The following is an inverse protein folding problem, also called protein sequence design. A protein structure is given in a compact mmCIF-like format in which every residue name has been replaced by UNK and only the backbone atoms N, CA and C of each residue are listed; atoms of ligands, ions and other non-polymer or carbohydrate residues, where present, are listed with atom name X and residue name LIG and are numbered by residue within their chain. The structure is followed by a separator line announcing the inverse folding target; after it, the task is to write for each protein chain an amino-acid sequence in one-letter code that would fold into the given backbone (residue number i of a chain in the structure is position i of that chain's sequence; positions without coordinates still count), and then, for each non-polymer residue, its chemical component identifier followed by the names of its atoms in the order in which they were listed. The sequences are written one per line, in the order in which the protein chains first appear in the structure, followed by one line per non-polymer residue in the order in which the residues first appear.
data_IF_089741507368
#
_entry.id   IF_089741507368
#
_cell.length_a   1.000
_cell.length_b   1.000
_cell.length_c   1.000
_cell.angle_alpha   90.00
_cell.angle_beta   90.00
_cell.angle_gamma   90.00
#
_symmetry.space_group_name_H-M   'P 1'
#
loop_
_entity.id
_entity.type
_entity.pdbx_description
1 polymer ?
#
# COMPACT_ATOMS: atom_id res chain seq x y z
N UNK A 1 -33.17 -15.27 14.26
CA UNK A 1 -31.96 -15.66 15.22
C UNK A 1 -30.71 -15.07 14.74
N UNK A 2 -29.68 -14.79 15.38
CA UNK A 2 -28.38 -14.42 14.81
C UNK A 2 -27.50 -15.24 14.14
N UNK A 3 -28.08 -16.61 14.30
CA UNK A 3 -27.29 -18.02 13.43
C UNK A 3 -28.43 -18.20 12.19
N UNK A 4 -29.40 -17.30 11.93
CA UNK A 4 -30.13 -17.11 10.81
C UNK A 4 -29.51 -15.74 10.28
N UNK A 5 -29.35 -14.71 10.21
CA UNK A 5 -28.73 -14.10 9.74
C UNK A 5 -27.62 -13.88 9.11
N UNK A 6 -27.00 -14.71 10.16
CA UNK A 6 -25.32 -15.00 9.83
C UNK A 6 -25.35 -16.17 8.22
N UNK A 7 -26.01 -16.85 8.55
CA UNK A 7 -26.53 -17.63 6.98
C UNK A 7 -26.86 -17.02 5.61
N UNK A 8 -27.79 -16.24 5.88
CA UNK A 8 -28.27 -14.73 5.04
C UNK A 8 -26.85 -14.08 4.48
N UNK A 9 -26.56 -13.80 5.40
CA UNK A 9 -25.32 -12.40 5.37
C UNK A 9 -24.11 -13.37 4.39
N UNK A 10 -23.68 -14.62 4.94
CA UNK A 10 -23.02 -15.48 3.80
C UNK A 10 -23.04 -15.67 2.17
N UNK A 11 -23.91 -15.35 1.84
CA UNK A 11 -24.18 -15.47 0.86
C UNK A 11 -24.43 -13.76 -0.19
N UNK A 12 -24.38 -12.92 0.52
CA UNK A 12 -23.98 -11.27 0.08
C UNK A 12 -23.04 -11.08 -0.91
N UNK A 13 -22.35 -11.55 -0.01
CA UNK A 13 -20.97 -11.09 -1.15
C UNK A 13 -20.79 -11.94 -2.20
N UNK A 14 -21.46 -13.35 -2.65
CA UNK A 14 -21.76 -13.41 -4.22
C UNK A 14 -22.66 -13.05 -4.97
N UNK A 15 -23.39 -12.24 -4.24
CA UNK A 15 -24.32 -10.86 -4.84
C UNK A 15 -23.76 -9.95 -5.18
N UNK A 16 -22.82 -9.50 -4.52
CA UNK A 16 -22.26 -8.07 -5.20
C UNK A 16 -21.15 -8.16 -6.45
N UNK A 17 -21.90 -7.78 -7.18
CA UNK A 17 -21.41 -8.07 -8.55
C UNK A 17 -21.46 -6.61 -9.48
N UNK A 18 -20.77 -6.32 -10.56
CA UNK A 18 -20.60 -4.97 -10.71
C UNK A 18 -21.94 -4.96 -12.00
N UNK A 19 -22.78 -5.71 -12.53
CA UNK A 19 -23.91 -5.60 -13.48
C UNK A 19 -25.16 -5.33 -12.90
N UNK A 20 -25.12 -5.60 -11.22
CA UNK A 20 -26.16 -5.80 -10.42
C UNK A 20 -26.74 -4.30 -9.97
N UNK A 21 -27.90 -4.15 -9.90
CA UNK A 21 -27.70 -2.78 -8.65
C UNK A 21 -27.93 -3.64 -7.65
N UNK A 22 -27.35 -2.93 -7.09
CA UNK A 22 -27.63 -2.97 -5.19
C UNK A 22 -28.47 -2.62 -4.66
N UNK A 23 -29.78 -2.71 -3.87
CA UNK A 23 -30.72 -1.93 -3.16
C UNK A 23 -30.29 -1.11 -1.91
N UNK A 24 -30.89 -0.06 -1.86
CA UNK A 24 -30.28 1.01 -1.52
C UNK A 24 -29.80 0.61 0.57
N UNK A 25 -31.36 -0.10 0.67
CA UNK A 25 -31.70 -0.81 1.80
C UNK A 25 -30.44 -1.83 2.15
N UNK A 26 -30.23 -2.38 1.23
CA UNK A 26 -28.84 -3.45 1.50
C UNK A 26 -27.78 -2.80 1.38
N UNK A 27 -27.30 -1.83 1.18
CA UNK A 27 -26.22 -0.78 1.46
C UNK A 27 -26.75 -0.36 2.47
N UNK A 28 -27.20 0.07 3.24
CA UNK A 28 -27.34 0.77 4.58
C UNK A 28 -26.85 -0.24 6.21
N UNK A 29 -28.13 -1.43 5.35
CA UNK A 29 -27.75 -2.57 6.21
C UNK A 29 -26.21 -2.72 7.05
N UNK A 30 -25.71 -3.30 5.67
CA UNK A 30 -24.34 -3.68 5.57
C UNK A 30 -22.96 -2.55 5.63
N UNK A 31 -23.55 -1.21 6.05
CA UNK A 31 -22.58 -0.23 6.32
C UNK A 31 -22.68 -0.54 8.53
N UNK A 32 -24.25 -0.50 8.40
CA UNK A 32 -24.46 -0.71 9.91
C UNK A 32 -23.73 -2.19 10.49
N UNK A 33 -23.90 -2.82 9.66
CA UNK A 33 -23.78 -4.08 10.75
C UNK A 33 -21.50 -4.09 10.48
N UNK A 34 -21.25 -3.30 10.04
CA UNK A 34 -19.47 -2.94 10.40
C UNK A 34 -19.39 -2.67 11.89
N UNK A 35 -20.78 -2.18 12.77
CA UNK A 35 -20.27 -1.92 14.06
C UNK A 35 -21.36 -2.87 15.02
N UNK A 36 -22.00 -4.18 14.15
CA UNK A 36 -22.69 -4.98 14.70
C UNK A 36 -21.91 -5.83 16.15
N UNK A 37 -22.20 -6.38 16.99
CA UNK A 37 -22.09 -6.75 18.30
C UNK A 37 -21.43 -8.05 18.33
N UNK A 38 -22.15 -9.03 17.02
CA UNK A 38 -21.40 -10.23 16.53
C UNK A 38 -20.53 -10.02 15.58
N UNK A 39 -19.65 -10.78 16.09
CA UNK A 39 -18.06 -10.97 15.19
C UNK A 39 -18.21 -11.59 13.81
N UNK A 40 -18.66 -12.25 13.44
CA UNK A 40 -18.81 -13.10 12.11
C UNK A 40 -20.10 -12.11 10.99
N UNK A 41 -20.84 -11.28 11.53
CA UNK A 41 -21.49 -10.65 11.32
C UNK A 41 -20.55 -9.06 10.87
N UNK A 42 -20.00 -8.75 11.46
CA UNK A 42 -18.96 -7.60 11.03
C UNK A 42 -17.79 -7.98 9.95
N UNK A 43 -17.42 -9.60 10.21
CA UNK A 43 -16.05 -9.83 9.15
C UNK A 43 -17.05 -10.03 8.21
N UNK A 44 -18.15 -10.30 7.92
CA UNK A 44 -19.20 -10.45 6.60
C UNK A 44 -19.19 -9.11 5.84
N UNK A 45 -19.38 -8.18 7.03
CA UNK A 45 -20.04 -6.87 6.91
C UNK A 45 -18.59 -5.94 6.03
N UNK A 46 -17.13 -6.19 6.27
CA UNK A 46 -15.93 -5.94 5.80
C UNK A 46 -15.61 -6.20 4.73
N UNK A 47 -15.96 -7.17 4.66
CA UNK A 47 -15.62 -8.09 3.00
C UNK A 47 -16.79 -7.50 1.84
N UNK A 48 -18.02 -7.29 2.27
CA UNK A 48 -18.92 -6.86 1.72
C UNK A 48 -18.72 -5.87 1.27
N UNK A 49 -18.56 -4.59 2.21
CA UNK A 49 -17.67 -3.10 2.09
C UNK A 49 -16.48 -3.13 1.29
N UNK A 50 -15.30 -3.79 1.41
CA UNK A 50 -14.57 -3.91 0.45
C UNK A 50 -14.77 -4.10 -0.87
N UNK A 51 -15.59 -4.67 -1.12
CA UNK A 51 -16.43 -5.54 -2.39
C UNK A 51 -17.38 -4.52 -3.03
N UNK A 52 -18.03 -3.36 -2.22
CA UNK A 52 -18.85 -2.52 -2.83
C UNK A 52 -17.90 -1.38 -3.06
N UNK A 53 -16.68 -0.83 -2.19
CA UNK A 53 -16.16 0.37 -3.07
C UNK A 53 -15.06 -0.59 -4.39
N UNK A 54 -15.05 -1.71 -4.33
CA UNK A 54 -14.77 -2.49 -5.76
C UNK A 54 -15.34 -2.09 -6.54
N UNK A 55 -16.97 -2.08 -6.59
CA UNK A 55 -17.49 -1.70 -7.36
C UNK A 55 -17.93 -0.46 -8.23
N UNK A 56 -18.16 0.61 -6.91
CA UNK A 56 -18.15 1.90 -6.78
C UNK A 56 -17.03 2.69 -7.12
N UNK A 57 -15.78 1.49 -8.00
CA UNK A 57 -14.79 2.36 -8.11
C UNK A 57 -14.44 3.41 -9.41
N UNK A 58 -14.20 4.24 -9.34
CA UNK A 58 -14.60 5.75 -10.14
C UNK A 58 -13.82 4.79 -11.74
N UNK A 59 -14.28 5.76 -13.06
CA UNK A 59 -13.21 5.64 -13.96
C UNK A 59 -12.25 5.71 -14.14
N UNK A 60 -11.07 5.38 -14.91
CA UNK A 60 -9.51 5.96 -14.90
C UNK A 60 -9.62 6.44 -16.33
N UNK A 61 -8.61 7.33 -16.96
CA UNK A 61 -8.56 7.48 -18.18
C UNK A 61 -7.18 6.49 -18.48
N UNK A 62 -7.03 5.56 -19.78
CA UNK A 62 -5.80 5.30 -20.01
C UNK A 62 -5.45 5.78 -21.05
N UNK A 63 -4.06 5.90 -21.42
CA UNK A 63 -3.47 6.48 -22.42
C UNK A 63 -2.47 5.52 -23.25
N UNK A 64 -2.56 5.47 -24.35
CA UNK A 64 -1.90 4.57 -25.60
C UNK A 64 -1.49 5.21 -26.41
N UNK A 65 0.19 4.60 -26.20
CA UNK A 65 1.72 5.21 -27.06
C UNK A 65 2.04 4.50 -27.59
N UNK A 66 2.72 4.69 -28.91
CA UNK A 66 3.27 3.51 -29.44
C UNK A 66 5.20 4.21 -28.48
N UNK A 67 5.56 2.94 -28.72
CA UNK A 67 7.29 2.44 -28.20
C UNK A 67 7.83 3.76 -28.50
N UNK A 68 7.82 3.75 -30.20
CA UNK A 68 8.40 5.26 -30.54
C UNK A 68 8.40 6.16 -30.01
N UNK A 69 7.02 6.73 -29.68
CA UNK A 69 6.74 8.20 -29.52
C UNK A 69 6.70 7.89 -27.74
N UNK A 70 7.19 7.38 -27.12
CA UNK A 70 7.17 7.08 -26.06
C UNK A 70 9.01 7.51 -25.71
N UNK A 71 9.83 6.46 -26.73
CA UNK A 71 11.72 7.01 -26.94
C UNK A 71 11.90 8.39 -27.36
N UNK A 72 10.65 8.84 -28.31
CA UNK A 72 11.20 10.16 -29.02
C UNK A 72 11.02 11.82 -27.80
N UNK A 73 9.78 11.15 -27.07
CA UNK A 73 9.52 12.30 -25.71
C UNK A 73 10.47 11.93 -24.97
N UNK A 74 11.11 10.70 -24.46
CA UNK A 74 12.21 10.76 -23.65
C UNK A 74 13.46 11.29 -24.39
N UNK A 75 13.33 11.61 -25.70
CA UNK A 75 14.81 11.72 -26.04
C UNK A 75 16.16 10.60 -26.46
N UNK A 76 15.28 9.01 -26.15
CA UNK A 76 15.91 8.18 -26.54
C UNK A 76 15.67 7.47 -28.08
N UNK A 77 16.87 6.59 -28.62
CA UNK A 77 16.42 5.52 -29.45
C UNK A 77 15.87 4.44 -29.16
N UNK A 78 15.09 4.50 -30.03
CA UNK A 78 13.89 3.25 -30.06
C UNK A 78 14.58 1.64 -30.21
N UNK A 79 14.39 0.54 -28.70
CA UNK A 79 15.50 -0.67 -29.10
C UNK A 79 14.89 -1.24 -29.87
N UNK A 80 15.87 -2.03 -31.06
CA UNK A 80 15.34 -3.22 -32.02
C UNK A 80 14.75 -4.14 -31.69
N UNK A 81 13.30 -3.99 -32.34
CA UNK A 81 12.66 -5.48 -32.20
C UNK A 81 13.25 -6.94 -32.12
N UNK A 82 14.19 -6.80 -32.90
CA UNK A 82 15.38 -7.94 -32.85
C UNK A 82 16.08 -8.31 -31.50
N UNK A 83 16.43 -7.32 -30.84
CA UNK A 83 17.14 -7.69 -29.63
C UNK A 83 16.59 -7.86 -28.40
N UNK A 84 16.96 -8.97 -28.10
CA UNK A 84 16.15 -9.73 -26.74
C UNK A 84 16.84 -9.84 -25.63
N UNK A 85 17.63 -9.07 -24.84
CA UNK A 85 18.27 -9.01 -23.61
C UNK A 85 18.16 -8.85 -22.38
N UNK A 86 17.69 -9.87 -21.36
CA UNK A 86 16.94 -9.43 -20.42
C UNK A 86 17.65 -8.76 -19.63
N UNK A 87 17.60 -7.37 -18.46
CA UNK A 87 18.61 -6.91 -17.37
C UNK A 87 18.33 -5.73 -17.00
N UNK A 88 19.16 -4.83 -16.52
CA UNK A 88 19.04 -3.85 -16.95
C UNK A 88 19.97 -2.50 -18.17
N UNK A 89 19.21 -2.13 -18.39
CA UNK A 89 19.26 -1.45 -19.69
C UNK A 89 19.16 -0.07 -19.68
N UNK A 90 19.80 0.00 -21.08
CA UNK A 90 20.12 2.11 -21.09
C UNK A 90 18.26 2.44 -21.64
N UNK A 91 17.58 1.19 -22.30
CA UNK A 91 16.37 1.64 -22.85
C UNK A 91 15.36 1.83 -22.19
N UNK A 92 15.47 0.89 -20.73
CA UNK A 92 14.83 0.87 -19.06
C UNK A 92 15.32 1.53 -17.93
N UNK A 93 16.17 2.19 -17.93
CA UNK A 93 16.95 2.77 -17.19
C UNK A 93 15.93 4.11 -16.45
N UNK A 94 14.49 4.57 -17.58
CA UNK A 94 14.21 5.80 -17.34
C UNK A 94 12.61 5.46 -16.33
N UNK A 95 11.95 4.10 -16.07
CA UNK A 95 11.58 3.59 -15.50
C UNK A 95 12.20 2.95 -13.70
N UNK A 96 13.50 2.77 -14.23
CA UNK A 96 14.24 2.98 -12.68
C UNK A 96 13.81 4.34 -11.83
N UNK A 97 14.23 3.65 -10.45
CA UNK A 97 14.34 4.91 -9.09
C UNK A 97 15.86 5.84 -9.41
N UNK A 98 16.53 5.25 -9.62
CA UNK A 98 18.22 5.74 -9.91
C UNK A 98 18.10 7.04 -10.31
N UNK A 99 17.56 7.57 -11.49
CA UNK A 99 17.40 8.90 -12.59
C UNK A 99 16.07 9.66 -12.24
N UNK A 100 15.10 9.28 -11.33
CA UNK A 100 13.69 9.23 -11.71
C UNK A 100 13.90 10.85 -10.56
N UNK A 101 13.23 11.96 -11.41
CA UNK A 101 13.08 13.85 -11.12
C UNK A 101 11.57 13.85 -10.84
N UNK A 102 10.86 13.88 -9.39
CA UNK A 102 9.77 13.89 -8.94
C UNK A 102 9.26 14.99 -9.97
N UNK A 103 7.86 14.79 -10.63
CA UNK A 103 7.11 15.82 -11.37
C UNK A 103 6.79 16.79 -10.39
N UNK A 104 7.61 18.32 -10.67
CA UNK A 104 7.08 19.48 -9.89
C UNK A 104 5.59 20.44 -9.87
N UNK A 105 4.65 19.87 -10.99
CA UNK A 105 3.70 20.64 -11.10
C UNK A 105 2.79 19.31 -11.56
N UNK A 106 1.28 19.99 -11.06
CA UNK A 106 0.32 18.66 -11.59
C UNK A 106 0.26 18.41 -12.97
N UNK A 107 0.33 19.16 -13.97
CA UNK A 107 0.52 18.49 -15.41
C UNK A 107 1.39 17.48 -15.18
N UNK A 108 2.91 18.11 -15.14
CA UNK A 108 3.81 17.20 -15.40
C UNK A 108 3.38 15.53 -14.77
N UNK A 109 2.91 15.72 -13.22
CA UNK A 109 2.32 14.34 -12.43
C UNK A 109 1.37 13.69 -13.41
N UNK A 110 0.17 14.14 -13.84
CA UNK A 110 -0.80 14.06 -14.51
C UNK A 110 -0.23 12.97 -15.97
N UNK A 111 0.58 13.83 -16.27
CA UNK A 111 0.79 13.20 -17.85
C UNK A 111 2.06 12.21 -17.82
N UNK A 112 2.85 12.22 -16.63
CA UNK A 112 4.14 10.97 -16.05
C UNK A 112 3.67 9.88 -16.52
N UNK A 113 4.28 8.72 -16.98
CA UNK A 113 4.43 7.87 -17.18
C UNK A 113 4.74 6.41 -16.67
N UNK A 114 3.71 6.16 -15.96
CA UNK A 114 4.14 5.31 -14.61
C UNK A 114 3.46 3.94 -14.86
N UNK A 115 4.63 3.19 -14.64
CA UNK A 115 4.48 1.70 -15.58
C UNK A 115 4.31 0.39 -14.16
N UNK A 116 3.59 0.09 -14.16
CA UNK A 116 2.94 -0.44 -12.33
C UNK A 116 3.54 -2.10 -12.20
N UNK A 117 3.53 -2.66 -13.34
CA UNK A 117 3.16 -4.10 -13.51
C UNK A 117 4.95 -4.35 -13.58
N UNK A 118 5.97 -5.09 -12.75
CA UNK A 118 7.27 -5.69 -12.84
C UNK A 118 7.44 -6.04 -14.16
N UNK A 119 6.80 -6.87 -14.61
CA UNK A 119 7.32 -8.28 -15.71
C UNK A 119 7.47 -7.48 -17.08
N UNK A 120 6.66 -6.44 -17.69
CA UNK A 120 7.20 -6.21 -18.74
C UNK A 120 8.26 -5.02 -18.86
N UNK A 121 8.73 -5.09 -19.87
CA UNK A 121 10.21 -4.27 -20.16
C UNK A 121 11.61 -5.12 -19.56
N UNK A 122 11.28 -5.81 -18.62
CA UNK A 122 12.58 -6.70 -18.21
C UNK A 122 13.22 -7.23 -19.43
N UNK A 123 12.83 -8.06 -20.13
CA UNK A 123 13.22 -8.97 -20.77
C UNK A 123 12.80 -8.36 -22.33
N UNK A 124 11.72 -7.71 -22.79
CA UNK A 124 11.52 -7.04 -24.02
C UNK A 124 10.63 -5.98 -24.55
N UNK A 125 10.17 -5.22 -24.83
CA UNK A 125 9.02 -3.90 -24.69
C UNK A 125 7.96 -4.72 -25.43
N UNK A 126 6.53 -4.30 -25.46
CA UNK A 126 5.34 -4.29 -26.29
C UNK A 126 5.51 -2.97 -27.18
N UNK A 127 4.66 -3.12 -28.11
CA UNK A 127 4.93 -2.25 -29.35
C UNK A 127 4.30 -1.24 -29.03
N UNK A 128 3.09 -1.25 -27.86
CA UNK A 128 2.23 0.18 -27.82
C UNK A 128 2.32 -0.42 -25.42
N UNK A 129 2.55 0.72 -25.30
CA UNK A 129 2.26 0.42 -23.60
C UNK A 129 1.20 1.80 -23.72
N UNK A 130 -0.26 0.46 -22.97
CA UNK A 130 -1.09 1.09 -22.02
C UNK A 130 -1.11 1.29 -20.71
N UNK A 131 -1.02 2.57 -19.81
CA UNK A 131 -0.80 3.32 -19.09
C UNK A 131 -2.11 3.61 -18.53
N UNK A 132 -2.14 4.22 -17.47
CA UNK A 132 -3.39 5.14 -16.81
C UNK A 132 -2.63 6.20 -17.11
N UNK A 133 -3.71 7.68 -17.02
CA UNK A 133 -2.83 8.67 -16.79
C UNK A 133 -3.28 8.87 -14.91
N UNK A 134 -2.64 9.93 -14.42
CA UNK A 134 -2.02 10.26 -13.05
C UNK A 134 -3.39 10.92 -12.20
N UNK A 135 -4.47 10.77 -13.41
CA UNK A 135 -5.90 11.46 -12.82
C UNK A 135 -7.22 10.40 -12.52
N UNK A 136 -7.79 10.93 -11.98
CA UNK A 136 -9.20 9.99 -11.63
C UNK A 136 -10.00 11.03 -10.89
N UNK A 137 -11.10 11.16 -11.70
CA UNK A 137 -12.02 11.52 -11.04
C UNK A 137 -12.52 11.07 -9.62
N UNK A 138 -13.17 11.49 -8.58
CA UNK A 138 -13.76 10.99 -7.47
C UNK A 138 -15.12 11.65 -7.33
N UNK A 139 -15.87 11.50 -6.42
CA UNK A 139 -17.27 11.67 -6.20
C UNK A 139 -16.72 12.71 -5.12
N UNK A 140 -17.66 13.96 -5.61
CA UNK A 140 -17.42 15.10 -4.76
C UNK A 140 -19.10 15.15 -4.15
N UNK A 141 -19.57 15.98 -2.52
CA UNK A 141 -20.95 15.49 -2.65
C UNK A 141 -22.35 15.85 -3.40
N UNK A 142 -21.89 16.66 -4.59
CA UNK A 142 -22.36 17.01 -5.85
C UNK A 142 -22.65 15.90 -6.78
N UNK A 143 -21.22 15.44 -6.90
CA UNK A 143 -21.41 14.41 -8.20
C UNK A 143 -21.71 12.75 -7.48
N UNK A 144 -21.93 12.13 -5.75
CA UNK A 144 -22.06 11.12 -5.82
C UNK A 144 -23.04 10.56 -5.95
N UNK A 145 -23.13 9.37 -6.11
CA UNK A 145 -25.42 8.34 -6.51
C UNK A 145 -25.20 8.37 -5.28
N UNK A 146 -26.37 7.95 -4.74
CA UNK A 146 -27.56 7.86 -3.69
C UNK A 146 -26.36 6.97 -3.27
N UNK A 147 -26.39 5.57 -3.55
CA UNK A 147 -25.77 4.24 -2.97
C UNK A 147 -24.44 4.51 -2.23
N UNK A 148 -23.70 5.32 -3.16
CA UNK A 148 -21.88 5.68 -2.98
C UNK A 148 -22.27 7.08 -1.91
N UNK A 149 -23.29 7.74 -1.39
CA UNK A 149 -23.34 8.46 -0.69
C UNK A 149 -23.72 8.28 0.56
N UNK A 150 -24.79 6.82 0.86
CA UNK A 150 -24.45 6.10 2.32
C UNK A 150 -23.61 5.87 3.00
N UNK A 151 -22.13 5.50 2.19
CA UNK A 151 -20.60 4.69 2.63
C UNK A 151 -19.98 6.34 3.24
N UNK A 152 -20.67 7.43 2.09
CA UNK A 152 -19.58 8.60 2.45
C UNK A 152 -20.01 9.29 3.80
N UNK A 153 -21.40 9.41 3.66
CA UNK A 153 -22.10 9.97 5.14
C UNK A 153 -21.57 9.13 6.29
N UNK A 154 -21.89 7.90 6.12
CA UNK A 154 -21.64 7.14 7.15
C UNK A 154 -19.92 6.99 7.72
N UNK A 155 -18.76 7.01 7.14
CA UNK A 155 -17.77 7.14 6.74
C UNK A 155 -17.04 8.68 7.23
N UNK A 156 -18.11 9.84 7.63
CA UNK A 156 -17.89 11.20 8.00
C UNK A 156 -18.48 11.03 9.25
N UNK A 157 -18.98 10.08 9.62
CA UNK A 157 -19.59 10.30 11.37
C UNK A 157 -18.47 9.54 12.28
N UNK A 158 -17.67 10.92 13.15
CA UNK A 158 -16.84 10.32 13.98
C UNK A 158 -17.47 9.36 14.90
N UNK A 159 -18.33 9.58 15.21
CA UNK A 159 -19.11 8.29 16.49
C UNK A 159 -18.72 6.94 16.04
N UNK A 160 -18.99 6.56 14.44
CA UNK A 160 -19.22 5.76 13.98
C UNK A 160 -17.76 4.71 13.69
N UNK A 161 -16.84 6.02 13.37
CA UNK A 161 -15.47 5.40 12.88
C UNK A 161 -14.83 5.30 14.02
N UNK A 162 -14.83 6.09 14.85
CA UNK A 162 -14.41 5.53 16.73
C UNK A 162 -15.02 4.12 17.13
N UNK A 163 -16.15 4.09 16.65
CA UNK A 163 -17.24 2.69 17.36
C UNK A 163 -16.24 1.60 16.52
N UNK A 164 -16.18 1.80 15.37
CA UNK A 164 -15.50 0.62 14.42
C UNK A 164 -14.17 -0.02 14.23
N UNK A 165 -13.53 1.29 14.80
CA UNK A 165 -12.42 0.60 15.03
C UNK A 165 -11.61 0.33 15.98
N UNK A 166 -13.03 0.82 17.43
CA UNK A 166 -13.04 -0.18 18.35
C UNK A 166 -13.17 -1.67 18.64
N UNK A 167 -13.99 -1.69 17.82
CA UNK A 167 -14.36 -3.58 17.26
C UNK A 167 -13.40 -3.92 16.37
N UNK A 168 -12.94 -3.30 15.61
CA UNK A 168 -11.89 -4.03 15.12
C UNK A 168 -10.44 -4.43 15.87
N UNK A 169 -9.95 -3.50 17.14
CA UNK A 169 -8.88 -3.83 17.68
C UNK A 169 -9.08 -5.32 18.58
N UNK A 170 -10.47 -5.16 19.16
CA UNK A 170 -10.94 -6.17 19.92
C UNK A 170 -11.25 -7.74 18.77
N UNK A 171 -11.73 -7.40 17.56
CA UNK A 171 -12.12 -8.86 17.17
C UNK A 171 -11.40 -9.74 16.95
N UNK A 172 -9.94 -9.78 17.35
CA UNK A 172 -8.83 -10.69 16.57
C UNK A 172 -8.16 -11.18 17.97
N UNK A 173 -8.89 -12.19 18.93
CA UNK A 173 -8.39 -12.89 20.06
C UNK A 173 -7.79 -13.92 19.77
N UNK A 174 -7.79 -14.30 18.85
CA UNK A 174 -7.31 -15.80 18.10
C UNK A 174 -5.66 -15.39 17.88
N UNK A 175 -5.09 -17.05 18.12
CA UNK A 175 -3.56 -16.56 18.40
C UNK A 175 -3.12 -16.54 17.42
N UNK A 176 -3.19 -16.21 16.10
CA UNK A 176 -2.55 -15.72 14.79
C UNK A 176 -3.13 -13.95 14.70
N UNK A 177 -2.61 -13.04 14.60
CA UNK A 177 -3.16 -11.70 14.86
C UNK A 177 -2.52 -11.29 13.59
N UNK A 178 -2.75 -11.69 12.53
CA UNK A 178 -2.88 -11.78 11.04
C UNK A 178 -3.15 -10.38 10.49
N UNK A 179 -2.71 -9.42 9.63
CA UNK A 179 -2.81 -8.07 8.85
C UNK A 179 -4.39 -8.58 7.82
N UNK A 180 -5.19 -8.17 8.02
CA UNK A 180 -6.71 -8.32 7.67
C UNK A 180 -7.08 -7.73 6.32
N UNK A 181 -6.38 -8.53 5.41
CA UNK A 181 -6.62 -8.26 3.71
C UNK A 181 -8.36 -7.57 3.67
N UNK A 182 -9.06 -8.04 3.85
CA UNK A 182 -10.70 -7.26 3.75
C UNK A 182 -10.79 -5.48 4.29
N UNK A 183 -9.98 -5.47 5.57
CA UNK A 183 -10.36 -4.31 5.84
C UNK A 183 -8.77 -3.43 5.18
N UNK A 184 -7.91 -3.95 4.98
CA UNK A 184 -6.79 -3.18 3.97
C UNK A 184 -7.83 -2.68 2.44
N UNK A 185 -8.47 -3.72 1.76
CA UNK A 185 -9.14 -3.71 0.83
C UNK A 185 -10.50 -2.79 0.91
N UNK A 186 -10.87 -2.45 2.14
CA UNK A 186 -11.48 -1.63 2.66
C UNK A 186 -11.49 -0.22 2.25
N UNK A 187 -10.42 0.09 3.01
CA UNK A 187 -9.57 1.14 3.74
C UNK A 187 -9.32 1.71 2.04
N UNK A 188 -8.22 1.10 1.40
CA UNK A 188 -8.07 1.51 0.39
C UNK A 188 -9.01 2.11 -0.92
N UNK A 189 -10.33 1.18 -0.83
CA UNK A 189 -11.26 1.58 -1.19
C UNK A 189 -12.06 2.75 -1.11
N UNK A 190 -12.22 3.36 0.63
CA UNK A 190 -12.64 4.35 0.83
C UNK A 190 -11.68 5.72 0.04
N UNK A 191 -10.33 5.52 0.88
CA UNK A 191 -9.31 6.63 0.43
C UNK A 191 -9.38 6.88 -0.94
N UNK A 192 -9.77 5.98 -1.86
CA UNK A 192 -9.54 5.73 -3.20
C UNK A 192 -11.16 6.77 -4.29
N UNK A 193 -11.93 6.54 -3.18
CA UNK A 193 -13.24 7.14 -3.65
C UNK A 193 -13.52 8.32 -3.12
N UNK A 194 -13.06 8.74 -2.12
CA UNK A 194 -13.49 9.57 -1.41
C UNK A 194 -12.09 10.66 -1.23
N UNK A 195 -11.09 10.18 -1.09
CA UNK A 195 -9.99 10.64 -1.23
C UNK A 195 -9.61 11.94 0.31
N UNK A 196 -9.18 12.78 0.35
CA UNK A 196 -8.83 13.80 1.00
C UNK A 196 -9.82 14.27 2.93
N UNK A 197 -11.08 14.43 2.43
CA UNK A 197 -12.18 14.33 3.31
C UNK A 197 -11.74 13.36 4.77
N UNK A 198 -11.65 12.00 4.08
CA UNK A 198 -11.81 11.34 5.27
C UNK A 198 -9.90 10.99 5.51
N UNK A 199 -9.34 11.00 4.79
CA UNK A 199 -7.97 11.06 5.45
C UNK A 199 -8.11 11.47 6.56
N UNK A 200 -8.08 13.20 7.03
CA UNK A 200 -8.00 13.75 7.86
C UNK A 200 -8.62 12.97 9.32
N UNK A 201 -10.01 12.64 9.13
CA UNK A 201 -10.88 12.20 9.81
C UNK A 201 -9.73 10.57 10.61
N UNK A 202 -9.11 9.86 9.50
CA UNK A 202 -8.20 8.62 9.40
C UNK A 202 -7.39 9.00 10.31
N UNK A 203 -6.18 9.72 10.08
CA UNK A 203 -4.86 10.57 10.54
C UNK A 203 -5.44 11.14 11.97
N UNK A 204 -6.09 11.42 12.79
CA UNK A 204 -7.00 11.45 13.87
C UNK A 204 -6.87 10.56 14.67
N UNK A 205 -7.90 9.21 14.25
CA UNK A 205 -7.51 8.23 14.62
C UNK A 205 -6.69 7.05 15.01
N UNK A 206 -5.62 7.42 13.69
CA UNK A 206 -4.02 7.11 13.72
C UNK A 206 -3.12 7.17 15.34
N UNK A 207 -3.27 8.35 15.12
CA UNK A 207 -2.47 9.08 16.93
C UNK A 207 -3.27 8.57 17.56
N UNK A 208 -4.69 8.48 17.95
CA UNK A 208 -5.75 7.73 19.02
C UNK A 208 -4.79 6.28 19.13
N UNK A 209 -4.67 5.62 18.02
CA UNK A 209 -4.61 4.25 18.51
C UNK A 209 -2.72 4.42 18.78
N UNK A 210 -2.05 4.68 18.56
CA UNK A 210 -0.81 4.78 18.49
C UNK A 210 -0.34 5.91 20.03
N UNK A 211 -1.16 6.41 20.59
CA UNK A 211 -0.52 7.23 21.41
C UNK A 211 -1.58 6.59 22.81
N UNK A 212 -2.74 6.27 23.11
CA UNK A 212 -3.63 5.96 23.89
C UNK A 212 -2.90 4.79 24.58
N UNK A 213 -1.74 4.45 25.09
CA UNK A 213 -1.48 3.09 25.60
C UNK A 213 -2.23 2.48 25.99
N UNK A 214 -3.24 2.19 25.47
CA UNK A 214 -3.98 0.88 26.08
C UNK A 214 -3.06 -0.54 25.98
N UNK A 215 -1.97 -0.88 27.29
CA UNK A 215 -0.76 -1.90 27.52
C UNK A 215 -1.44 -3.25 26.75
N UNK A 216 -2.70 -3.64 26.91
CA UNK A 216 -3.33 -5.17 26.57
C UNK A 216 -3.63 -4.81 25.25
N UNK A 217 -3.97 -4.08 24.67
CA UNK A 217 -4.28 -4.30 23.32
C UNK A 217 -3.47 -3.32 22.35
N UNK A 218 -2.39 -3.49 22.65
CA UNK A 218 -1.23 -2.31 21.92
C UNK A 218 -0.89 -3.15 20.56
N UNK A 219 -1.12 -4.85 20.49
CA UNK A 219 -0.89 -5.67 19.23
C UNK A 219 -2.10 -5.06 17.92
N UNK A 220 -3.52 -5.55 18.75
CA UNK A 220 -4.15 -4.54 18.17
C UNK A 220 -4.23 -3.76 17.10
N UNK A 221 -3.94 -2.03 18.47
CA UNK A 221 -3.81 -1.14 17.92
C UNK A 221 -3.34 -0.81 16.08
N UNK A 222 -2.02 -1.21 16.47
CA UNK A 222 -0.76 -1.62 15.50
C UNK A 222 -1.14 -2.16 14.16
N UNK A 223 -1.70 -3.58 14.68
CA UNK A 223 -2.33 -4.22 13.21
C UNK A 223 -3.77 -3.25 12.95
N UNK A 224 -4.79 -2.46 13.39
CA UNK A 224 -5.48 -2.21 12.72
C UNK A 224 -5.44 -0.44 12.03
N UNK A 225 -4.10 -0.06 12.98
CA UNK A 225 -3.30 1.54 12.45
C UNK A 225 -2.49 0.89 11.06
N UNK A 226 -1.65 -0.20 10.77
CA UNK A 226 -1.31 -0.65 9.45
C UNK A 226 -1.86 -0.84 8.37
N UNK A 227 -2.84 -1.56 9.02
CA UNK A 227 -4.10 -1.78 8.38
C UNK A 227 -4.95 -0.50 7.49
N UNK A 228 -5.49 0.32 7.70
CA UNK A 228 -5.35 1.58 7.40
C UNK A 228 -4.63 2.28 7.09
N UNK A 229 -3.25 2.59 7.25
CA UNK A 229 -2.07 2.81 6.57
C UNK A 229 -1.62 2.54 5.01
N UNK A 230 -1.69 1.23 4.83
CA UNK A 230 -1.97 0.12 3.93
C UNK A 230 -2.87 1.03 2.99
N UNK A 231 -3.75 0.62 3.46
CA UNK A 231 -5.26 1.23 2.77
C UNK A 231 -5.31 2.63 1.93
N UNK A 232 -4.52 3.89 3.20
CA UNK A 232 -4.47 5.03 2.74
C UNK A 232 -3.06 5.47 1.55
N UNK A 233 -1.84 4.48 2.04
CA UNK A 233 -1.18 4.55 0.92
C UNK A 233 -1.54 3.97 -0.76
N UNK A 234 -2.47 2.90 -0.48
CA UNK A 234 -2.67 2.04 -2.02
C UNK A 234 -4.17 3.22 -2.53
N UNK A 235 -4.51 3.47 -1.49
CA UNK A 235 -5.67 4.34 -2.33
C UNK A 235 -5.40 5.87 -2.44
N UNK A 236 -4.39 6.45 -2.19
CA UNK A 236 -3.50 7.50 -2.99
C UNK A 236 -3.54 7.49 -4.36
N UNK A 237 -3.16 6.41 -5.17
CA UNK A 237 -2.46 6.14 -6.08
C UNK A 237 -2.26 7.19 -7.56
N UNK A 238 -3.72 7.50 -7.11
CA UNK A 238 -4.18 8.94 -8.06
C UNK A 238 -4.76 10.41 -7.75
N UNK A 239 -4.04 10.22 -6.58
CA UNK A 239 -4.48 11.76 -5.74
C UNK A 239 -3.38 12.91 -6.76
N UNK A 240 -4.42 13.57 -6.57
CA UNK A 240 -3.09 14.82 -7.05
C UNK A 240 -2.36 15.13 -6.38
N UNK A 241 -1.11 16.17 -7.28
CA UNK A 241 0.27 15.97 -6.37
C UNK A 241 -0.09 16.77 -4.82
N UNK A 242 -0.95 18.00 -4.67
CA UNK A 242 -0.91 18.68 -3.67
C UNK A 242 -1.62 17.53 -2.88
N UNK A 243 -2.45 16.70 -2.81
CA UNK A 243 -2.78 15.74 -1.81
C UNK A 243 -1.88 14.58 -1.73
N UNK A 244 -0.87 14.46 -2.90
CA UNK A 244 0.33 13.15 -2.12
C UNK A 244 0.98 14.08 -1.67
N UNK A 245 1.41 15.69 -1.41
CA UNK A 245 2.25 16.26 -0.12
C UNK A 245 1.87 16.36 0.95
N UNK A 246 0.51 16.44 0.85
CA UNK A 246 -0.50 16.83 3.00
C UNK A 246 -0.23 15.81 2.78
N UNK A 247 -0.59 14.10 2.45
CA UNK A 247 -0.35 12.85 2.73
C UNK A 247 0.74 12.52 3.50
N UNK A 248 1.96 12.68 2.43
CA UNK A 248 3.44 12.52 3.20
C UNK A 248 3.75 13.30 4.33
N UNK A 249 3.21 14.37 3.76
CA UNK A 249 3.67 15.31 5.00
C UNK A 249 3.47 14.77 6.45
N UNK A 250 2.01 14.28 6.54
CA UNK A 250 1.43 14.00 8.00
C UNK A 250 2.28 12.20 7.72
N UNK A 251 2.21 11.62 6.82
CA UNK A 251 2.09 9.90 7.11
C UNK A 251 3.82 10.12 7.13
N UNK A 252 5.09 10.80 7.16
CA UNK A 252 6.01 10.21 7.35
C UNK A 252 6.65 10.55 8.66
N UNK A 253 6.30 11.26 9.35
CA UNK A 253 6.19 11.37 10.95
C UNK A 253 5.54 10.95 11.59
N UNK A 254 4.76 9.95 11.35
CA UNK A 254 3.54 8.78 12.12
C UNK A 254 4.42 7.52 11.79
N UNK A 255 4.86 7.30 10.29
CA UNK A 255 5.83 6.41 10.60
C UNK A 255 6.79 6.35 10.90
N UNK A 256 7.82 7.58 10.80
CA UNK A 256 8.96 7.35 11.68
C UNK A 256 9.20 7.44 13.37
N UNK A 257 7.67 7.53 13.80
CA UNK A 257 8.11 7.49 15.43
C UNK A 257 7.16 5.78 15.40
N UNK A 258 6.07 5.19 15.00
CA UNK A 258 6.14 3.98 14.84
C UNK A 258 7.01 3.26 14.40
N UNK A 259 7.74 3.39 13.49
CA UNK A 259 9.58 2.55 13.15
C UNK A 259 10.29 2.56 14.25
N UNK A 260 10.39 3.52 15.64
CA UNK A 260 10.94 3.80 16.44
C UNK A 260 10.95 3.02 17.49
N UNK A 261 9.40 2.68 17.92
CA UNK A 261 9.25 1.96 18.67
C UNK A 261 8.44 0.86 18.31
N UNK A 262 9.05 0.04 17.59
CA UNK A 262 8.08 -0.98 17.31
C UNK A 262 8.73 -2.31 18.09
N UNK A 263 8.01 -3.44 18.53
CA UNK A 263 8.13 -4.37 19.53
C UNK A 263 8.04 -5.76 18.86
N UNK A 264 8.71 -6.97 18.95
CA UNK A 264 8.69 -8.45 18.20
C UNK A 264 7.08 -8.42 17.79
N UNK A 265 6.01 -7.94 18.54
CA UNK A 265 4.74 -8.46 18.16
C UNK A 265 4.18 -7.34 17.08
N UNK A 266 4.18 -6.57 17.15
CA UNK A 266 4.00 -4.88 15.95
C UNK A 266 4.35 -5.28 15.13
N UNK A 267 6.04 -5.96 14.55
CA UNK A 267 6.28 -5.80 13.80
C UNK A 267 5.99 -6.40 12.55
N UNK A 268 5.29 -7.77 12.85
CA UNK A 268 4.59 -8.09 11.52
C UNK A 268 3.76 -7.54 10.92
N UNK A 269 2.96 -7.44 11.68
CA UNK A 269 1.68 -6.12 11.02
C UNK A 269 1.93 -4.80 10.17
N UNK A 270 3.12 -3.91 10.64
CA UNK A 270 3.88 -2.96 9.68
C UNK A 270 4.58 -3.76 8.43
N UNK A 271 5.17 -5.08 8.72
CA UNK A 271 5.84 -5.92 7.84
C UNK A 271 4.68 -5.98 6.54
N UNK A 272 3.82 -6.18 7.15
CA UNK A 272 2.31 -6.82 6.23
C UNK A 272 1.99 -5.09 5.84
N UNK A 273 1.85 -3.94 5.95
CA UNK A 273 2.01 -2.32 5.68
C UNK A 273 2.42 -2.46 4.51
N UNK A 274 3.62 -2.90 4.61
CA UNK A 274 4.79 -2.12 4.13
C UNK A 274 4.97 -2.88 2.29
N UNK A 275 4.53 -4.17 2.86
CA UNK A 275 4.20 -5.16 1.84
C UNK A 275 3.23 -4.83 0.97
N UNK A 276 2.22 -4.48 1.21
CA UNK A 276 0.87 -4.33 0.45
C UNK A 276 0.33 -2.74 0.51
N UNK A 277 1.51 -2.02 0.67
CA UNK A 277 1.57 -0.72 0.05
C UNK A 277 2.73 -0.55 -1.06
N UNK A 278 3.41 -1.48 -1.63
CA UNK A 278 4.48 -1.57 -2.72
C UNK A 278 3.89 -2.54 -3.63
N UNK A 279 3.09 -3.22 -2.95
CA UNK A 279 2.60 -4.59 -4.46
C UNK A 279 2.25 -3.71 -5.50
N UNK A 280 2.91 -4.42 -6.93
CA UNK A 280 1.87 -3.88 -8.11
C UNK A 280 2.15 -2.32 -8.44
N UNK A 281 3.34 -1.87 -7.89
CA UNK A 281 3.28 -0.35 -8.16
C UNK A 281 4.28 -0.15 -9.03
N UNK A 282 4.65 0.89 -9.74
CA UNK A 282 5.40 2.03 -10.32
C UNK A 282 6.64 2.57 -9.01
N UNK A 283 8.24 1.74 -8.54
CA UNK A 283 8.41 2.41 -7.70
C UNK A 283 8.55 4.29 -7.33
N UNK A 284 8.58 5.28 -8.68
CA UNK A 284 9.00 6.21 -8.64
C UNK A 284 7.20 6.90 -8.72
N UNK A 285 6.43 6.41 -8.26
CA UNK A 285 5.37 6.55 -7.18
C UNK A 285 5.44 6.38 -5.95
N UNK A 286 6.36 5.82 -5.63
CA UNK A 286 6.33 5.67 -4.09
C UNK A 286 7.47 6.14 -3.53
N UNK A 287 8.45 6.82 -4.30
CA UNK A 287 9.50 7.15 -3.60
C UNK A 287 9.76 7.93 -2.78
N UNK A 288 8.40 8.58 -2.22
CA UNK A 288 8.74 9.28 -0.58
C UNK A 288 8.83 8.04 0.37
N UNK A 289 7.96 6.85 -0.15
CA UNK A 289 8.09 5.79 1.11
C UNK A 289 9.06 5.38 1.02
N UNK A 290 9.41 5.04 0.16
CA UNK A 290 11.08 4.54 -0.86
C UNK A 290 12.53 4.67 0.22
N UNK A 291 12.69 6.15 0.01
CA UNK A 291 13.70 7.18 0.72
C UNK A 291 12.86 7.25 2.59
N UNK A 292 11.99 6.86 2.76
CA UNK A 292 11.61 6.57 3.91
C UNK A 292 12.21 5.71 4.72
N UNK A 293 12.20 4.64 3.74
CA UNK A 293 12.85 3.61 4.08
C UNK A 293 13.90 3.27 4.47
N UNK A 294 14.77 4.16 3.12
CA UNK A 294 16.01 3.98 2.86
C UNK A 294 16.91 5.00 3.99
N UNK A 295 15.90 6.07 4.66
CA UNK A 295 15.96 6.83 6.10
C UNK A 295 16.73 5.07 7.28
N UNK A 296 15.58 4.64 7.24
CA UNK A 296 15.78 3.19 8.41
C UNK A 296 17.33 2.54 8.49
N UNK A 297 17.59 2.29 7.21
CA UNK A 297 18.99 2.04 6.89
C UNK A 297 20.38 2.54 7.44
N UNK A 298 20.27 3.93 7.50
CA UNK A 298 21.13 5.21 7.72
C UNK A 298 21.18 5.33 8.86
N UNK A 299 20.16 4.81 9.58
CA UNK A 299 20.16 5.12 11.09
C UNK A 299 20.10 4.33 12.27
N UNK A 300 21.24 3.58 11.99
CA UNK A 300 21.86 2.12 12.79
C UNK A 300 22.69 2.80 13.63
N UNK A 301 22.32 1.97 14.99
CA UNK A 301 22.71 2.62 16.16
C UNK A 301 22.84 1.17 17.42
N UNK A 302 24.27 0.91 17.49
CA UNK A 302 24.99 -0.16 17.99
C UNK A 302 23.94 -0.57 19.65
N UNK A 303 23.22 -0.04 19.47
CA UNK A 303 22.81 -0.08 21.44
C UNK A 303 21.51 -1.06 21.33
N UNK A 304 20.62 -1.40 20.09
CA UNK A 304 19.20 -2.16 19.98
C UNK A 304 19.01 -2.83 18.88
N UNK A 305 19.91 -3.98 19.39
CA UNK A 305 19.79 -4.99 18.45
C UNK A 305 18.32 -5.25 18.00
N UNK A 306 17.35 -5.62 18.36
CA UNK A 306 16.17 -5.64 18.34
C UNK A 306 15.06 -4.58 17.50
N UNK A 307 15.81 -3.43 17.94
CA UNK A 307 15.11 -2.38 16.45
C UNK A 307 16.20 -2.19 15.39
N UNK A 308 17.50 -3.02 15.44
CA UNK A 308 17.88 -3.07 14.00
C UNK A 308 17.79 -4.26 13.31
N UNK A 309 17.61 -5.23 14.12
CA UNK A 309 16.79 -6.21 13.24
C UNK A 309 15.30 -6.16 12.86
N UNK A 310 14.44 -5.46 13.43
CA UNK A 310 13.20 -4.99 13.07
C UNK A 310 13.22 -4.09 11.95
N UNK A 311 14.20 -3.12 11.70
CA UNK A 311 13.96 -2.03 10.41
C UNK A 311 14.79 -2.54 9.48
N UNK A 312 15.53 -3.88 9.10
CA UNK A 312 16.29 -4.72 8.18
C UNK A 312 15.36 -5.52 7.63
N UNK A 313 14.34 -6.13 8.80
CA UNK A 313 12.80 -6.82 8.35
C UNK A 313 12.18 -5.43 7.08
N UNK A 314 12.04 -4.94 7.75
CA UNK A 314 10.83 -3.28 7.11
C UNK A 314 11.56 -3.41 5.38
N UNK A 315 12.95 -2.84 5.58
CA UNK A 315 13.85 -2.86 4.29
C UNK A 315 13.81 -3.98 3.24
N UNK A 316 13.54 -5.02 3.75
CA UNK A 316 13.58 -6.14 2.95
C UNK A 316 12.19 -5.99 2.41
N UNK A 317 10.97 -5.59 2.64
CA UNK A 317 9.84 -5.37 2.04
C UNK A 317 9.96 -4.36 1.01
N UNK A 318 11.18 -3.05 0.63
CA UNK A 318 11.49 -3.20 -0.80
C UNK A 318 11.53 -3.95 -1.91
N UNK A 319 11.78 -5.92 -1.98
CA UNK A 319 11.34 -6.44 -2.25
C UNK A 319 10.60 -6.33 -3.65
N UNK A 320 9.70 -6.13 -3.03
CA UNK A 320 8.38 -5.56 -4.44
C UNK A 320 8.74 -5.04 -5.55
N UNK A 321 9.76 -3.85 -5.25
CA UNK A 321 9.74 -3.55 -6.41
C UNK A 321 11.25 -3.96 -7.32
N UNK A 322 11.62 -5.41 -7.28
CA UNK A 322 12.65 -5.79 -8.19
C UNK A 322 13.13 -5.09 -8.74
N UNK A 323 13.87 -5.60 -9.99
CA UNK A 323 14.97 -4.96 -10.66
C UNK A 323 15.16 -3.34 -10.51
N UNK A 324 13.53 -2.74 -10.12
CA UNK A 324 12.93 -1.20 -10.46
C UNK A 324 13.72 0.20 -9.78
N UNK A 325 14.43 -0.72 -8.74
CA UNK A 325 15.62 -0.11 -7.60
C UNK A 325 17.12 -0.16 -8.07
N UNK A 326 17.48 -0.58 -8.37
CA UNK A 326 19.19 -0.69 -8.74
C UNK A 326 19.94 -0.27 -7.66
N UNK A 327 20.11 1.36 -7.22
CA UNK A 327 20.66 2.07 -6.93
C UNK A 327 20.50 1.74 -5.19
N UNK A 328 19.43 1.48 -4.75
CA UNK A 328 19.01 0.68 -3.40
C UNK A 328 19.73 -0.26 -3.10
N UNK A 329 19.69 -1.18 -4.18
CA UNK A 329 20.11 -2.93 -3.86
C UNK A 329 21.74 -2.44 -3.65
N UNK A 330 22.54 -1.61 -4.42
CA UNK A 330 23.62 -1.59 -3.97
C UNK A 330 23.60 -0.88 -3.31
N UNK A 331 23.26 -0.02 -2.29
CA UNK A 331 23.38 0.46 -1.25
C UNK A 331 22.95 -0.06 0.24
N UNK A 332 21.93 -0.89 0.22
CA UNK A 332 21.65 -2.21 0.88
C UNK A 332 22.30 -3.49 0.74
N UNK A 333 23.23 -3.59 -0.14
CA UNK A 333 24.25 -4.52 -0.40
C UNK A 333 25.63 -4.52 0.39
N UNK A 334 25.95 -3.46 0.38
CA UNK A 334 27.05 -2.40 0.72
C UNK A 334 26.77 -2.34 2.56
N UNK A 335 25.71 -2.12 2.97
CA UNK A 335 25.15 -2.36 4.56
C UNK A 335 25.26 -3.78 5.13
N UNK A 336 24.40 -4.60 4.03
CA UNK A 336 24.34 -5.84 4.82
C UNK A 336 25.76 -6.73 4.54
N UNK A 337 26.73 -6.54 3.91
CA UNK A 337 28.20 -6.20 3.92
C UNK A 337 28.60 -6.41 5.31
N UNK A 338 28.77 -5.29 5.77
CA UNK A 338 29.33 -4.31 7.24
C UNK A 338 28.48 -5.64 8.43
N UNK A 339 27.04 -5.80 8.03
CA UNK A 339 26.18 -6.62 9.21
C UNK A 339 26.77 -7.68 9.35
N UNK A 340 27.45 -8.76 8.43
CA UNK A 340 27.84 -10.40 8.18
C UNK A 340 28.54 -10.44 9.37
N UNK A 341 29.63 -9.25 9.87
CA UNK A 341 30.86 -9.35 11.16
C UNK A 341 29.63 -9.20 12.64
N UNK A 342 28.78 -8.56 12.16
CA UNK A 342 28.25 -8.40 13.56
C UNK A 342 28.41 -9.04 14.70
N UNK A 343 28.54 -8.98 16.07
CA UNK A 343 28.95 -9.84 16.96
C UNK A 343 27.32 -10.61 17.68
N UNK A 344 25.87 -9.62 17.17
CA UNK A 344 24.61 -10.58 17.68
C UNK A 344 24.07 -11.67 16.08
N UNK A 345 24.13 -13.04 16.63
CA UNK A 345 23.42 -13.88 15.60
C UNK A 345 22.59 -13.90 14.82
N UNK A 346 21.28 -13.01 15.46
CA UNK A 346 20.04 -12.64 15.49
C UNK A 346 20.49 -11.42 14.01
N UNK A 347 21.28 -10.16 14.18
CA UNK A 347 21.73 -9.77 13.15
C UNK A 347 22.13 -10.23 11.91
N UNK A 348 23.44 -10.96 12.28
CA UNK A 348 24.07 -12.06 10.99
C UNK A 348 22.81 -12.89 10.20
N UNK A 349 21.98 -13.04 11.17
CA UNK A 349 21.25 -14.56 10.53
C UNK A 349 19.61 -13.73 10.60
N UNK A 350 19.79 -12.50 10.66
CA UNK A 350 18.32 -11.92 10.40
C UNK A 350 17.59 -12.36 8.76
N UNK A 351 16.06 -11.25 8.93
CA UNK A 351 15.67 -11.92 7.74
C UNK A 351 16.42 -11.69 6.40
N UNK A 352 17.39 -11.22 6.61
CA UNK A 352 18.39 -10.44 5.05
C UNK A 352 18.86 -11.75 4.33
N UNK A 353 19.26 -13.01 5.49
CA UNK A 353 19.94 -13.71 5.03
C UNK A 353 18.47 -15.12 4.52
N UNK A 354 17.76 -15.18 5.78
CA UNK A 354 16.71 -16.05 5.28
C UNK A 354 15.72 -16.11 4.29
N UNK A 355 15.85 -14.94 3.41
CA UNK A 355 15.63 -14.56 2.58
C UNK A 355 16.57 -14.11 1.12
N UNK A 356 17.85 -14.36 1.45
CA UNK A 356 18.91 -14.59 0.12
C UNK A 356 18.79 -16.04 -0.62
N UNK A 357 17.91 -16.55 -0.34
CA UNK A 357 17.29 -17.50 -1.78
C UNK A 357 15.94 -17.07 -2.36
N UNK A 358 15.87 -15.78 -2.32
CA UNK A 358 14.64 -15.26 -2.12
C UNK A 358 14.66 -13.65 -3.11
N UNK A 359 15.92 -13.17 -2.71
CA UNK A 359 16.65 -12.14 -3.78
C UNK A 359 16.32 -13.12 -5.17
N UNK A 360 15.79 -12.27 -6.25
CA UNK A 360 16.16 -13.03 -7.52
C UNK A 360 17.45 -13.51 -7.87
N UNK A 361 17.97 -14.52 -8.44
CA UNK A 361 19.53 -14.46 -8.73
C UNK A 361 20.24 -13.45 -9.50
N UNK A 362 19.18 -12.47 -9.84
CA UNK A 362 19.93 -11.34 -10.92
C UNK A 362 20.59 -10.45 -10.02
N UNK A 363 20.79 -9.95 -8.64
CA UNK A 363 21.08 -9.54 -8.34
C UNK A 363 22.46 -9.64 -7.86
N UNK A 364 22.90 -11.37 -7.27
CA UNK A 364 24.04 -11.97 -6.54
C UNK A 364 24.80 -12.35 -7.35
N UNK A 365 24.46 -12.61 -8.57
CA UNK A 365 25.63 -13.29 -9.61
C UNK A 365 26.01 -12.62 -10.38
N UNK A 366 25.76 -11.22 -10.50
CA UNK A 366 26.13 -10.31 -11.18
C UNK A 366 27.55 -8.98 -11.38
N UNK A 367 28.01 -9.68 -10.15
CA UNK A 367 29.56 -8.39 -9.07
C UNK A 367 30.52 -9.91 -8.20
N UNK A 368 30.45 -11.21 -9.31
CA UNK A 368 31.27 -11.75 -8.74
C UNK A 368 31.98 -12.89 -9.44
#
# INVERSE_FOLDING_TARGET
TDRQQILIMAFIPFLLQRQIQIPLSCIRILVDFLIHENLDIRKIAEQCISTLCRIQKPPRIYLEKSLHDIFYQIKKSCPDEAFSCPGDRDDNLWITLNNYQPPKTQIEWEQTCFLDKSFHRYYKWPKVIKYPMNKRERYTKNTMPEDVAILYNRFMDKIFITQLIQYMVITDESNELNFNIHRFRMFKGLFRNFGFDLMNHFMEQLDILIHENITEKQEGCHRVAAEIVAGMIRGSKYWTLEMLEKLWQKLIPFLNEVCTNLTSETLSCWGSCFKFSMEDLDPRRMYRLIEFIRTLINNQTTENTLLETSRWFLVLKLTNFEWRIPAIWCEINEHAKEMLDHPYKAVREGEIYRRQSSFSPIVFFANW
#
